data_IF_898027793381
#
_entry.id   IF_898027793381
#
_cell.length_a   1.000
_cell.length_b   1.000
_cell.length_c   1.000
_cell.angle_alpha   90.00
_cell.angle_beta   90.00
_cell.angle_gamma   90.00
#
_symmetry.space_group_name_H-M   'P 1'
#
loop_
_entity.id
_entity.type
_entity.pdbx_description
1 polymer ?
#
# COMPACT_ATOMS: atom_id res chain seq x y z
N UNK A 1 2.16 6.97 11.20
CA UNK A 1 1.11 7.76 10.74
C UNK A 1 0.42 6.78 9.79
N UNK A 2 -0.92 7.44 9.22
CA UNK A 2 -1.22 6.04 8.16
C UNK A 2 -1.16 6.58 7.15
N UNK A 3 -0.85 5.72 6.13
CA UNK A 3 -0.60 6.18 4.31
C UNK A 3 -2.49 6.82 3.80
N UNK A 4 -3.46 6.05 4.03
CA UNK A 4 -5.09 6.59 3.84
C UNK A 4 -5.10 8.26 3.70
N UNK A 5 -5.29 8.58 4.68
CA UNK A 5 -5.39 10.20 4.84
C UNK A 5 -4.51 11.15 3.76
N UNK A 6 -3.44 10.78 3.63
CA UNK A 6 -2.65 11.32 3.04
C UNK A 6 -2.43 11.06 1.34
N UNK A 7 -2.67 10.27 0.96
CA UNK A 7 -2.55 9.66 -0.47
C UNK A 7 -4.56 10.56 -0.74
N UNK A 8 -5.49 10.91 -0.15
CA UNK A 8 -6.56 11.08 -0.28
C UNK A 8 -6.32 12.58 -0.52
N UNK A 9 -5.52 13.52 0.34
CA UNK A 9 -5.22 15.03 0.69
C UNK A 9 -4.20 15.28 -0.54
N UNK A 10 -3.32 14.42 -0.87
CA UNK A 10 -2.61 15.11 -2.42
C UNK A 10 -3.82 14.01 -3.40
N UNK A 11 -4.70 14.00 -3.83
CA UNK A 11 -5.88 13.98 -4.85
C UNK A 11 -5.17 12.10 -5.79
N UNK A 12 -4.68 11.37 -4.69
CA UNK A 12 -4.16 10.24 -5.71
C UNK A 12 -4.88 9.56 -6.34
N UNK A 13 -5.42 9.49 -7.77
CA UNK A 13 -6.54 8.89 -8.57
C UNK A 13 -6.48 7.20 -7.96
N UNK A 14 -5.94 6.49 -7.70
CA UNK A 14 -5.77 5.19 -7.46
C UNK A 14 -4.52 4.82 -6.16
N UNK A 15 -4.90 4.09 -4.85
CA UNK A 15 -4.23 3.70 -4.34
C UNK A 15 -3.85 2.57 -3.14
N UNK A 16 -3.40 1.42 -3.02
CA UNK A 16 -3.17 0.50 -2.53
C UNK A 16 -2.53 0.70 -0.75
N UNK A 17 -3.28 0.28 0.40
CA UNK A 17 -2.63 0.61 1.31
C UNK A 17 -2.38 -0.55 2.61
N UNK A 18 -1.12 -1.02 2.70
CA UNK A 18 -0.92 -2.12 3.83
C UNK A 18 -1.13 -1.57 5.04
N UNK A 19 -0.93 -2.05 5.71
CA UNK A 19 -0.78 -1.64 7.21
C UNK A 19 0.05 -1.84 7.48
N UNK A 20 1.46 -0.57 6.90
CA UNK A 20 2.95 -0.60 7.44
C UNK A 20 3.23 0.80 7.40
N UNK A 21 4.67 0.62 8.36
CA UNK A 21 5.11 1.97 8.91
C UNK A 21 4.87 2.97 7.01
N UNK A 22 4.84 4.63 7.42
CA UNK A 22 5.45 5.41 6.42
C UNK A 22 6.59 5.32 5.92
N UNK A 23 7.47 4.96 4.95
CA UNK A 23 8.64 4.50 4.34
C UNK A 23 9.39 2.96 4.50
N UNK A 24 8.00 2.11 4.34
CA UNK A 24 7.98 0.56 4.27
C UNK A 24 6.83 0.32 3.40
N UNK A 25 6.44 1.24 2.54
CA UNK A 25 5.51 0.83 1.79
C UNK A 25 5.18 -0.71 0.96
N UNK A 26 6.01 -1.21 0.65
CA UNK A 26 6.57 -2.63 -0.25
C UNK A 26 6.16 -3.57 1.32
N UNK A 27 6.39 -3.46 2.54
CA UNK A 27 6.06 -4.00 3.77
C UNK A 27 7.87 -4.06 4.32
N UNK A 28 8.04 -5.31 5.32
CA UNK A 28 9.12 -5.12 6.10
C UNK A 28 10.69 -5.12 5.75
N UNK A 29 11.55 -4.92 6.18
CA UNK A 29 12.99 -5.11 5.27
C UNK A 29 13.70 -6.24 5.17
N UNK A 30 14.05 -7.30 3.98
CA UNK A 30 14.65 -8.53 3.69
C UNK A 30 13.02 -9.11 3.95
N UNK A 31 11.98 -8.71 3.83
CA UNK A 31 11.20 -10.02 3.58
C UNK A 31 10.63 -9.70 2.30
N UNK A 32 11.07 -10.41 0.83
CA UNK A 32 10.98 -10.49 -0.12
C UNK A 32 9.52 -11.59 -0.60
N UNK A 33 9.21 -11.88 0.15
CA UNK A 33 7.82 -12.85 -0.38
C UNK A 33 6.56 -10.99 0.07
N UNK A 34 6.85 -10.75 1.33
CA UNK A 34 5.80 -9.71 1.62
C UNK A 34 5.79 -8.25 0.36
N UNK A 35 7.42 -8.42 0.05
CA UNK A 35 7.49 -7.08 -0.65
C UNK A 35 7.05 -7.35 -1.92
N UNK A 36 7.06 -8.50 -2.58
CA UNK A 36 6.47 -9.14 -3.95
C UNK A 36 5.39 -8.93 -3.98
N UNK A 37 4.70 -9.79 -2.88
CA UNK A 37 3.27 -9.65 -2.76
C UNK A 37 2.19 -8.42 -2.81
N UNK A 38 3.01 -7.32 -1.74
CA UNK A 38 2.30 -5.89 -2.08
C UNK A 38 2.59 -5.63 -3.25
N UNK A 39 3.71 -5.43 -4.35
CA UNK A 39 4.02 -5.05 -5.52
C UNK A 39 3.30 -5.50 -6.44
N UNK A 40 3.14 -6.75 -6.84
CA UNK A 40 1.91 -7.10 -7.72
C UNK A 40 0.41 -6.79 -7.38
N UNK A 41 0.13 -7.04 -6.05
CA UNK A 41 -1.47 -6.80 -5.87
C UNK A 41 -1.69 -5.20 -6.37
N UNK A 42 -0.31 -4.56 -5.58
CA UNK A 42 -0.67 -2.62 -6.45
C UNK A 42 -0.50 -2.68 -7.68
N UNK A 43 0.12 -3.47 -8.47
CA UNK A 43 0.18 -3.52 -9.92
C UNK A 43 -1.54 -3.92 -10.66
N UNK A 44 -1.84 -5.46 -10.35
CA UNK A 44 -3.17 -6.00 -10.72
C UNK A 44 -4.60 -4.49 -10.10
N UNK A 45 -3.69 -3.64 -8.76
CA UNK A 45 -4.90 -2.57 -8.92
C UNK A 45 -5.13 -1.39 -9.85
N UNK A 46 -3.61 -1.47 -10.99
CA UNK A 46 -3.74 -0.21 -11.70
C UNK A 46 -4.61 -0.91 -12.96
N UNK A 47 -5.03 -2.48 -13.06
CA UNK A 47 -5.79 -2.32 -14.09
C UNK A 47 -6.98 -2.87 -13.59
N UNK A 48 -7.23 -3.10 -12.38
CA UNK A 48 -8.60 -3.64 -12.04
C UNK A 48 -9.58 -2.19 -11.39
N UNK A 49 -8.59 -1.60 -10.72
CA UNK A 49 -9.77 0.14 -10.46
C UNK A 49 -10.54 0.78 -11.52
N UNK A 50 -11.79 0.67 -11.18
CA UNK A 50 -12.48 1.81 -12.49
C UNK A 50 -12.76 3.05 -12.01
N UNK A 51 -12.79 3.69 -10.54
CA UNK A 51 -12.93 4.70 -9.93
C UNK A 51 -12.01 5.47 -9.40
N UNK A 52 -12.08 6.49 -9.69
CA UNK A 52 -11.08 7.24 -9.37
C UNK A 52 -11.44 7.59 -7.42
N UNK A 53 -9.99 7.89 -6.81
CA UNK A 53 -9.74 8.08 -5.41
C UNK A 53 -10.33 6.43 -4.64
N UNK A 54 -10.63 5.39 -5.17
CA UNK A 54 -10.47 4.54 -4.55
C UNK A 54 -9.36 3.78 -3.96
N UNK A 55 -9.53 3.73 -2.60
CA UNK A 55 -8.23 3.22 -2.22
C UNK A 55 -8.31 1.18 -1.57
N UNK A 56 -7.76 0.62 -1.39
CA UNK A 56 -7.89 -0.47 -1.45
C UNK A 56 -6.95 -1.14 -0.30
N UNK A 57 -7.48 -1.56 0.65
CA UNK A 57 -6.42 -2.03 1.83
C UNK A 57 -5.88 -3.59 1.61
N UNK A 58 -4.66 -3.78 1.81
CA UNK A 58 -3.78 -4.83 1.47
C UNK A 58 -4.11 -5.87 2.71
N UNK A 59 -4.09 -7.29 2.74
CA UNK A 59 -4.03 -8.03 3.89
C UNK A 59 -2.65 -7.76 4.04
N UNK A 60 -1.73 -7.30 4.34
CA UNK A 60 -0.24 -7.20 4.61
C UNK A 60 0.08 -6.08 5.90
N UNK A 61 0.62 -6.65 6.82
CA UNK A 61 1.09 -5.91 8.22
C UNK A 61 2.29 -5.91 8.66
N UNK A 62 3.23 -4.82 8.90
CA UNK A 62 4.52 -4.90 9.20
C UNK A 62 4.67 -3.71 10.71
N UNK A 63 5.22 -4.16 11.63
CA UNK A 63 5.70 -2.93 12.60
C UNK A 63 7.27 -3.26 12.70
N UNK A 64 7.75 -1.40 12.72
CA UNK A 64 8.70 -1.53 12.72
C UNK A 64 9.13 -1.52 14.01
N UNK A 65 10.15 -2.36 14.56
CA UNK A 65 10.66 -2.41 16.31
C UNK A 65 11.55 -1.21 15.96
N UNK A 66 11.38 0.19 17.13
CA UNK A 66 12.39 0.96 17.39
C UNK A 66 13.48 1.05 18.11
#
# INVERSE_FOLDING_TARGET
>A
AALPPVVRQAGTPRAAAPMVPMGANAGAPHDVEMQTAIVKASLELLETIETPGKIVQLPYEYHAVI
#
